data_IF_280033421334
#
_entry.id   IF_280033421334
#
_cell.length_a   1.000
_cell.length_b   1.000
_cell.length_c   1.000
_cell.angle_alpha   90.00
_cell.angle_beta   90.00
_cell.angle_gamma   90.00
#
_symmetry.space_group_name_H-M   'P 1'
#
loop_
_entity.id
_entity.type
_entity.pdbx_description
1 polymer ?
#
# COMPACT_ATOMS: atom_id res chain seq x y z
N UNK A 1 8.67 -16.35 -1.64
CA UNK A 1 8.33 -15.57 -1.06
C UNK A 1 7.25 -14.13 -2.09
N UNK A 2 6.36 -13.73 -2.40
CA UNK A 2 5.83 -13.08 -3.21
C UNK A 2 5.86 -11.32 -2.61
N UNK A 3 6.02 -10.30 -2.83
CA UNK A 3 6.19 -9.02 -2.47
C UNK A 3 4.52 -8.61 -2.35
N UNK A 4 4.22 -7.88 -1.48
CA UNK A 4 3.05 -6.93 -1.71
C UNK A 4 3.19 -5.74 -0.86
N UNK A 5 2.70 -4.30 -1.14
CA UNK A 5 2.61 -3.17 -1.34
C UNK A 5 1.58 -2.67 -0.57
N UNK A 6 1.80 -2.46 0.87
CA UNK A 6 0.65 -1.54 1.45
C UNK A 6 0.88 -0.13 1.39
N UNK A 7 0.42 0.75 0.66
CA UNK A 7 0.25 1.82 0.04
C UNK A 7 -0.47 2.86 1.02
N UNK A 8 0.13 2.73 2.25
CA UNK A 8 -0.49 3.70 3.69
C UNK A 8 0.74 3.63 4.25
N UNK A 9 0.74 5.27 4.85
CA UNK A 9 1.78 5.35 6.09
C UNK A 9 1.17 5.26 7.17
N UNK A 10 -0.09 4.87 7.69
CA UNK A 10 -0.68 4.34 8.83
C UNK A 10 0.04 3.17 9.33
N UNK A 11 0.81 2.87 10.63
CA UNK A 11 1.46 2.64 11.39
C UNK A 11 0.25 1.02 12.00
N UNK A 12 -0.95 2.25 12.42
CA UNK A 12 -1.79 1.03 13.32
C UNK A 12 -2.51 0.01 12.21
N UNK A 13 -2.96 0.74 10.84
CA UNK A 13 -3.33 -0.62 9.93
C UNK A 13 -2.34 -1.42 9.47
N UNK A 14 -1.33 -0.78 9.14
CA UNK A 14 0.11 -1.70 8.72
C UNK A 14 -0.23 -2.83 9.54
N UNK A 15 0.14 -2.52 10.96
CA UNK A 15 0.09 -3.60 12.01
C UNK A 15 -1.13 -4.33 12.47
N UNK A 16 -2.31 -3.99 11.82
CA UNK A 16 -3.57 -4.30 11.78
C UNK A 16 -3.78 -5.75 10.42
N UNK A 17 -3.11 -5.38 8.96
CA UNK A 17 -2.81 -5.78 7.76
C UNK A 17 -1.88 -7.56 7.97
N UNK A 18 -0.94 -6.72 8.26
CA UNK A 18 0.44 -7.81 8.88
C UNK A 18 -0.34 -8.74 9.59
N UNK A 19 -1.26 -8.89 10.48
CA UNK A 19 -1.71 -9.53 11.67
C UNK A 19 -2.60 -10.54 10.82
N UNK A 20 -3.56 -10.28 9.75
CA UNK A 20 -4.53 -10.89 9.18
C UNK A 20 -3.82 -11.67 8.13
N UNK A 21 -2.75 -10.98 7.40
CA UNK A 21 -1.87 -11.65 6.23
C UNK A 21 -1.16 -12.64 6.88
N UNK A 22 -0.55 -13.02 8.00
CA UNK A 22 0.00 -13.67 8.68
C UNK A 22 -0.38 -15.41 8.19
N UNK A 23 1.43 -15.72 8.02
CA UNK A 23 0.74 -17.31 7.43
C UNK A 23 0.89 -17.42 6.16
N UNK A 24 1.15 -16.19 5.38
CA UNK A 24 1.02 -16.15 3.70
C UNK A 24 2.33 -16.33 3.37
N UNK A 25 2.83 -16.84 3.02
CA UNK A 25 4.01 -16.72 1.55
C UNK A 25 4.58 -15.18 0.88
N UNK A 26 4.33 -13.92 1.93
CA UNK A 26 3.96 -12.93 1.24
C UNK A 26 5.15 -11.46 2.28
N UNK A 27 5.92 -11.43 1.29
CA UNK A 27 6.84 -10.43 1.98
C UNK A 27 5.98 -8.78 2.08
N UNK A 28 5.16 -8.22 3.00
CA UNK A 28 4.54 -7.15 3.19
C UNK A 28 5.91 -5.62 3.29
N UNK A 29 5.54 -5.00 2.38
CA UNK A 29 6.21 -3.30 2.06
C UNK A 29 5.11 -2.49 2.25
N UNK A 30 5.91 -1.57 2.87
CA UNK A 30 4.96 -0.06 2.99
C UNK A 30 5.69 1.14 2.13
N UNK A 31 4.54 2.43 1.75
CA UNK A 31 5.56 3.30 1.30
C UNK A 31 6.74 3.82 2.09
N UNK A 32 7.11 3.42 2.89
CA UNK A 32 8.42 3.79 4.04
C UNK A 32 9.83 3.03 3.51
N UNK A 33 9.42 1.98 3.02
CA UNK A 33 10.33 1.27 2.42
C UNK A 33 11.04 1.81 0.44
N UNK A 34 9.73 2.88 0.48
CA UNK A 34 10.78 3.11 -0.64
C UNK A 34 10.77 5.01 -0.80
N UNK A 35 12.12 4.77 -0.74
CA UNK A 35 12.88 6.53 -1.11
C UNK A 35 12.47 7.34 -2.10
N UNK A 36 11.57 8.06 -2.43
CA UNK A 36 11.10 9.15 -3.17
C UNK A 36 10.00 8.30 -4.03
N UNK A 37 8.97 7.63 -3.12
CA UNK A 37 7.58 7.21 -3.42
C UNK A 37 6.87 8.22 -3.53
N UNK A 38 6.01 8.44 -4.77
CA UNK A 38 5.20 9.67 -4.73
C UNK A 38 4.33 9.58 -3.48
N UNK A 39 3.93 11.54 -3.33
CA UNK A 39 2.50 11.77 -3.04
C UNK A 39 1.48 11.77 -3.43
N UNK A 40 0.21 11.29 -2.87
CA UNK A 40 -0.99 10.95 -3.69
C UNK A 40 -1.84 12.02 -2.53
N UNK A 41 -2.38 12.75 -3.69
CA UNK A 41 -3.62 13.80 -3.60
C UNK A 41 -4.69 12.89 -2.97
N UNK A 42 -5.74 12.77 -1.75
CA UNK A 42 -6.73 12.17 -1.48
C UNK A 42 -8.04 13.01 -1.74
N UNK A 43 -7.61 13.44 -3.46
CA UNK A 43 -8.76 14.70 -3.86
C UNK A 43 -10.60 14.19 -4.62
N UNK A 44 -10.45 12.71 -4.22
CA UNK A 44 -11.57 12.17 -4.53
C UNK A 44 -13.23 11.89 -3.91
N UNK A 45 -14.05 12.14 -4.55
CA UNK A 45 -15.01 12.19 -3.43
C UNK A 45 -15.66 11.27 -2.81
N UNK A 46 -15.04 9.83 -3.04
CA UNK A 46 -15.49 8.95 -2.03
C UNK A 46 -13.63 7.93 -1.39
N UNK A 47 -14.15 7.15 -0.50
CA UNK A 47 -13.29 6.40 0.09
C UNK A 47 -12.47 5.77 -0.78
N UNK A 48 -13.10 5.04 -1.47
CA UNK A 48 -12.62 4.05 -2.80
C UNK A 48 -12.32 4.57 -4.08
N UNK A 49 -12.74 5.53 -4.12
CA UNK A 49 -11.87 6.64 -5.23
C UNK A 49 -10.20 6.40 -5.14
N UNK A 50 -10.15 7.48 -3.60
CA UNK A 50 -8.90 7.41 -2.93
C UNK A 50 -7.98 6.41 -2.64
N UNK A 51 -8.60 4.97 -2.26
CA UNK A 51 -7.87 4.13 -2.36
C UNK A 51 -7.54 3.31 -3.51
N UNK A 52 -8.47 3.49 -4.57
CA UNK A 52 -7.96 3.09 -6.05
C UNK A 52 -6.84 3.80 -6.18
N UNK A 53 -7.03 5.17 -6.45
CA UNK A 53 -5.41 5.78 -6.75
C UNK A 53 -4.54 6.07 -6.09
N UNK A 54 -4.55 5.49 -4.67
CA UNK A 54 -3.03 5.05 -4.07
C UNK A 54 -2.68 3.75 -4.17
N UNK A 55 -3.23 2.99 -4.36
CA UNK A 55 -2.80 1.41 -5.02
C UNK A 55 -2.31 1.67 -6.49
N UNK A 56 -2.94 2.48 -7.24
CA UNK A 56 -2.73 2.33 -8.96
C UNK A 56 -1.06 3.30 -8.97
N UNK A 57 -1.06 4.41 -8.11
CA UNK A 57 0.32 5.17 -8.33
C UNK A 57 1.54 4.64 -7.64
N UNK A 58 1.01 3.85 -6.62
CA UNK A 58 1.83 3.09 -6.11
C UNK A 58 2.46 1.87 -6.49
N UNK A 59 1.52 1.47 -7.27
CA UNK A 59 1.94 0.10 -8.43
C UNK A 59 2.34 0.77 -9.50
N UNK A 60 2.07 1.53 -9.86
CA UNK A 60 2.72 2.26 -11.11
C UNK A 60 4.29 2.67 -10.97
N UNK A 61 4.52 3.32 -9.48
CA UNK A 61 5.68 3.37 -8.97
C UNK A 61 6.82 2.40 -8.80
N UNK A 62 6.14 1.45 -8.34
CA UNK A 62 7.03 0.24 -7.69
C UNK A 62 7.31 -0.96 -8.44
N UNK A 63 6.27 -1.74 -9.35
CA UNK A 63 6.15 -2.43 -10.26
C UNK A 63 5.38 -3.66 -9.16
N UNK A 64 4.83 -3.50 -7.91
CA UNK A 64 4.31 -4.62 -7.01
C UNK A 64 2.97 -4.57 -7.07
N UNK A 65 2.43 -5.64 -6.82
CA UNK A 65 1.27 -5.63 -6.42
C UNK A 65 0.59 -4.72 -5.07
N UNK A 66 -0.24 -4.29 -5.10
CA UNK A 66 -0.48 -2.96 -4.00
C UNK A 66 -1.67 -3.08 -3.67
N UNK A 67 -1.97 -2.72 -2.26
CA UNK A 67 -3.50 -2.88 -1.41
C UNK A 67 -3.43 -1.39 -0.99
N UNK A 68 -4.19 -0.49 -0.64
CA UNK A 68 -4.65 0.85 0.07
C UNK A 68 -5.81 0.89 0.72
#
# INVERSE_FOLDING_TARGET
MKKLLLATRNRDKVGEIRKLLRGLDLAILTVDDFPGAPEVAEDGQTLEENAVKKARTLHEFSGLPTIA
#
